data_IF_895793735003
#
_entry.id   IF_895793735003
#
_cell.length_a   1.000
_cell.length_b   1.000
_cell.length_c   1.000
_cell.angle_alpha   90.00
_cell.angle_beta   90.00
_cell.angle_gamma   90.00
#
_symmetry.space_group_name_H-M   'P 1'
#
loop_
_entity.id
_entity.type
_entity.pdbx_description
1 polymer ?
#
# COMPACT_ATOMS: atom_id res chain seq x y z
N UNK A 1 -83.78 8.89 -13.27
CA UNK A 1 -82.02 8.47 -13.34
C UNK A 1 -81.72 8.59 -12.41
N UNK A 2 -82.53 8.59 -11.06
CA UNK A 2 -81.89 8.54 -9.21
C UNK A 2 -81.87 7.22 -9.03
N UNK A 3 -81.80 6.12 -9.51
CA UNK A 3 -81.85 5.05 -9.20
C UNK A 3 -80.18 4.41 -9.08
N UNK A 4 -79.12 4.80 -10.06
CA UNK A 4 -78.51 4.10 -10.60
C UNK A 4 -77.22 4.70 -9.63
N UNK A 5 -77.05 5.93 -9.00
CA UNK A 5 -76.38 6.54 -7.85
C UNK A 5 -76.79 6.12 -6.56
N UNK A 6 -77.37 5.11 -6.16
CA UNK A 6 -77.78 4.69 -4.95
C UNK A 6 -76.70 3.72 -4.84
N UNK A 7 -76.38 2.85 -5.73
CA UNK A 7 -75.84 1.45 -6.07
C UNK A 7 -74.17 1.70 -6.20
N UNK A 8 -73.94 2.88 -6.31
CA UNK A 8 -72.62 3.30 -6.39
C UNK A 8 -71.79 4.00 -4.99
N UNK A 9 -72.76 4.36 -4.26
CA UNK A 9 -72.50 4.30 -2.68
C UNK A 9 -71.85 3.29 -1.93
N UNK A 10 -72.90 1.90 -1.97
CA UNK A 10 -72.51 0.96 -1.16
C UNK A 10 -71.07 0.15 -1.79
N UNK A 11 -70.30 0.67 -2.72
CA UNK A 11 -69.15 -0.09 -3.16
C UNK A 11 -67.75 0.43 -2.66
N UNK A 12 -67.87 1.90 -1.91
CA UNK A 12 -67.00 2.79 -1.54
C UNK A 12 -66.70 2.23 -0.34
N UNK A 13 -67.20 2.00 1.16
CA UNK A 13 -67.24 1.45 2.15
C UNK A 13 -66.09 0.41 1.86
N UNK A 14 -65.72 -0.19 1.51
CA UNK A 14 -65.12 -2.26 1.81
C UNK A 14 -63.83 -1.56 1.25
N UNK A 15 -63.05 -0.35 2.16
CA UNK A 15 -61.74 -0.33 1.95
C UNK A 15 -61.06 -0.88 3.21
N UNK A 16 -60.83 -2.28 3.46
CA UNK A 16 -59.98 -2.76 4.04
C UNK A 16 -58.59 -2.30 4.35
N UNK A 17 -58.28 -1.60 5.69
CA UNK A 17 -57.20 -0.50 6.03
C UNK A 17 -56.60 -1.52 6.80
N UNK A 18 -55.39 -2.55 5.67
CA UNK A 18 -54.66 -3.43 6.14
C UNK A 18 -53.60 -2.72 7.00
N UNK A 19 -53.76 -2.25 8.59
CA UNK A 19 -52.61 -1.57 9.34
C UNK A 19 -51.68 -2.49 9.35
N UNK A 20 -50.58 -2.11 8.56
CA UNK A 20 -49.19 -2.13 8.56
C UNK A 20 -48.45 -2.23 10.08
N UNK A 21 -48.38 -3.39 11.25
CA UNK A 21 -47.80 -3.32 11.86
C UNK A 21 -46.43 -3.01 11.50
N UNK A 22 -45.75 -1.44 11.96
CA UNK A 22 -44.80 -1.38 12.00
C UNK A 22 -44.24 -1.33 12.64
N UNK A 23 -43.31 -3.24 12.90
CA UNK A 23 -42.39 -3.58 13.61
C UNK A 23 -41.00 -2.50 13.84
N UNK A 24 -40.90 -1.95 15.11
CA UNK A 24 -39.51 -1.55 15.26
C UNK A 24 -38.55 -2.87 15.53
N UNK A 25 -37.19 -2.46 15.28
CA UNK A 25 -35.87 -3.16 15.84
C UNK A 25 -36.38 -3.40 17.77
N UNK A 26 -35.90 -4.30 17.83
CA UNK A 26 -35.77 -4.57 19.59
C UNK A 26 -34.60 -3.71 20.01
N UNK A 27 -34.14 -3.76 21.33
CA UNK A 27 -33.08 -2.78 21.49
C UNK A 27 -32.16 -4.03 21.90
N UNK A 28 -32.33 -5.47 22.23
CA UNK A 28 -31.63 -6.20 21.93
C UNK A 28 -31.23 -6.63 20.74
N UNK A 29 -31.69 -6.41 19.40
CA UNK A 29 -31.30 -6.89 18.69
C UNK A 29 -30.68 -5.85 17.89
N UNK A 30 -30.30 -4.73 18.10
CA UNK A 30 -29.43 -3.39 18.10
C UNK A 30 -27.97 -3.83 18.83
N UNK A 31 -28.23 -4.29 19.94
CA UNK A 31 -27.26 -4.56 20.81
C UNK A 31 -26.54 -5.66 20.66
N UNK A 32 -27.20 -6.97 19.86
CA UNK A 32 -26.75 -7.86 19.37
C UNK A 32 -24.96 -7.62 18.20
N UNK A 33 -26.43 -6.85 17.40
CA UNK A 33 -25.32 -6.35 16.33
C UNK A 33 -24.01 -5.67 16.48
N UNK A 34 -23.80 -4.67 17.02
CA UNK A 34 -23.09 -3.53 17.31
C UNK A 34 -22.15 -4.50 18.20
N UNK A 35 -22.41 -5.60 19.03
CA UNK A 35 -21.29 -6.31 19.66
C UNK A 35 -20.96 -7.19 18.75
N UNK A 36 -21.76 -8.11 17.70
CA UNK A 36 -20.73 -8.85 16.62
C UNK A 36 -19.92 -7.56 15.45
N UNK A 37 -20.42 -6.72 15.29
CA UNK A 37 -19.50 -5.69 14.44
C UNK A 37 -18.25 -4.99 15.52
N UNK A 38 -18.38 -5.00 16.53
CA UNK A 38 -17.21 -4.34 17.47
C UNK A 38 -16.06 -5.93 17.32
N UNK A 39 -16.61 -6.85 17.72
CA UNK A 39 -15.20 -8.00 17.48
C UNK A 39 -14.84 -8.67 16.39
N UNK A 40 -15.88 -8.10 14.96
CA UNK A 40 -15.00 -8.19 13.56
C UNK A 40 -14.41 -7.32 13.64
N UNK A 41 -14.22 -5.88 14.21
CA UNK A 41 -13.72 -4.66 13.58
C UNK A 41 -12.13 -5.16 14.61
N UNK A 42 -12.31 -5.41 15.77
CA UNK A 42 -11.02 -5.60 16.53
C UNK A 42 -9.86 -6.90 16.13
N UNK A 43 -10.52 -7.75 15.32
CA UNK A 43 -9.70 -8.55 14.24
C UNK A 43 -9.51 -7.99 13.40
N UNK A 44 -10.20 -7.43 12.62
CA UNK A 44 -10.01 -6.54 11.32
C UNK A 44 -8.30 -5.74 11.55
N UNK A 45 -8.75 -4.42 12.48
CA UNK A 45 -7.43 -3.62 12.59
C UNK A 45 -6.07 -4.51 12.75
N UNK A 46 -5.85 -5.43 13.66
CA UNK A 46 -4.69 -5.72 13.65
C UNK A 46 -3.95 -6.84 12.29
N UNK A 47 -4.97 -7.72 11.40
CA UNK A 47 -4.79 -7.90 10.24
C UNK A 47 -4.08 -6.67 8.95
N UNK A 48 -5.32 -5.58 9.01
CA UNK A 48 -5.07 -4.46 8.03
C UNK A 48 -3.87 -4.44 8.35
N UNK A 49 -3.04 -3.54 9.90
CA UNK A 49 -2.07 -2.99 9.94
C UNK A 49 -0.98 -3.83 9.25
N UNK A 50 -0.78 -5.70 9.56
CA UNK A 50 0.28 -6.30 9.10
C UNK A 50 0.19 -6.56 7.49
N UNK A 51 -1.05 -6.66 6.77
CA UNK A 51 -1.22 -6.37 5.72
C UNK A 51 -0.12 -4.87 5.34
N UNK A 52 -0.45 -3.85 5.60
CA UNK A 52 0.51 -2.99 5.22
C UNK A 52 1.55 -2.88 5.25
N UNK A 53 2.14 -3.40 6.30
CA UNK A 53 3.55 -3.52 6.73
C UNK A 53 4.03 -4.44 5.53
N UNK A 54 3.71 -5.58 5.19
CA UNK A 54 4.20 -6.40 4.43
C UNK A 54 3.75 -5.32 3.01
N UNK A 55 2.57 -5.15 2.23
CA UNK A 55 2.52 -4.00 1.20
C UNK A 55 3.74 -3.16 0.96
N UNK A 56 4.38 -2.07 2.39
CA UNK A 56 5.28 -1.43 2.18
C UNK A 56 6.20 -2.06 2.02
N UNK A 57 6.79 -3.28 2.65
CA UNK A 57 8.06 -4.08 2.37
C UNK A 57 8.19 -4.55 0.77
N UNK A 58 6.94 -4.94 0.42
CA UNK A 58 7.19 -5.38 -0.85
C UNK A 58 7.45 -4.32 -1.88
N UNK A 59 7.10 -3.06 -1.14
CA UNK A 59 7.78 -1.34 -2.36
C UNK A 59 8.71 -1.64 -2.23
N UNK A 60 9.47 -1.81 -0.91
CA UNK A 60 11.35 -1.78 -0.94
C UNK A 60 11.88 -2.46 -1.68
N UNK A 61 11.21 -3.45 -1.58
CA UNK A 61 11.82 -4.75 -1.99
C UNK A 61 12.23 -4.30 -4.03
N UNK A 62 11.13 -4.38 -4.34
CA UNK A 62 11.23 -3.03 -5.67
C UNK A 62 12.03 -2.47 -5.91
N UNK A 63 11.51 -1.32 -5.06
CA UNK A 63 12.95 -0.07 -5.14
C UNK A 63 14.36 -0.69 -5.32
N UNK A 64 14.52 -1.19 -4.19
CA UNK A 64 16.11 -1.57 -4.72
C UNK A 64 16.34 -2.28 -5.60
N UNK A 65 15.38 -3.26 -6.18
CA UNK A 65 15.75 -3.77 -7.56
C UNK A 65 15.74 -2.70 -8.73
N UNK A 66 14.83 -2.27 -8.54
CA UNK A 66 14.75 -0.83 -9.55
C UNK A 66 16.31 -0.49 -9.61
N UNK A 67 16.94 0.19 -8.30
CA UNK A 67 18.22 0.55 -8.02
C UNK A 67 18.92 0.20 -8.52
N UNK A 68 18.80 -1.39 -8.34
CA UNK A 68 19.83 -2.72 -8.69
C UNK A 68 20.00 -2.31 -10.33
N UNK A 69 18.55 -2.27 -11.18
CA UNK A 69 18.48 -2.04 -12.91
C UNK A 69 19.42 -1.37 -13.20
N UNK A 70 19.32 0.14 -12.64
CA UNK A 70 19.71 1.06 -13.17
C UNK A 70 21.12 1.24 -12.46
N UNK A 71 21.59 0.60 -11.47
CA UNK A 71 22.96 0.47 -11.69
C UNK A 71 24.04 -0.43 -13.02
N UNK A 72 23.48 -1.28 -12.71
CA UNK A 72 23.45 -2.52 -13.62
C UNK A 72 23.83 -1.33 -15.29
N UNK A 73 22.38 -0.79 -15.70
CA UNK A 73 22.66 0.08 -16.82
C UNK A 73 23.47 1.08 -16.51
N UNK A 74 23.83 1.81 -15.72
CA UNK A 74 25.17 2.45 -15.52
C UNK A 74 26.47 1.64 -15.64
N UNK A 75 26.75 0.94 -15.17
CA UNK A 75 27.83 -0.02 -15.71
C UNK A 75 27.92 0.01 -16.99
N UNK A 76 27.12 -0.48 -17.89
CA UNK A 76 27.07 -0.91 -19.12
C UNK A 76 27.55 0.29 -20.16
N UNK A 77 27.24 1.45 -19.66
CA UNK A 77 26.68 3.03 -20.34
C UNK A 77 27.93 3.53 -19.67
N UNK A 78 28.59 3.17 -18.89
CA UNK A 78 29.49 4.54 -17.96
C UNK A 78 30.98 3.76 -17.87
N UNK A 79 31.47 3.94 -18.17
CA UNK A 79 32.94 3.04 -18.47
C UNK A 79 33.34 1.74 -17.82
N UNK A 80 32.11 0.97 -17.71
CA UNK A 80 32.15 -0.39 -17.00
C UNK A 80 32.53 -0.13 -15.57
N UNK A 81 32.09 0.73 -14.63
CA UNK A 81 32.19 1.13 -13.15
C UNK A 81 31.11 1.45 -12.49
N UNK A 82 30.66 0.92 -11.39
CA UNK A 82 29.57 2.01 -10.66
C UNK A 82 29.65 3.19 -10.08
N UNK A 83 28.82 3.80 -9.82
CA UNK A 83 29.02 4.81 -9.48
C UNK A 83 29.37 4.81 -7.66
N UNK A 84 29.81 5.45 -7.21
CA UNK A 84 30.39 5.19 -5.17
C UNK A 84 29.15 6.41 -4.99
N UNK A 85 28.66 5.79 -3.67
CA UNK A 85 27.91 7.32 -3.48
C UNK A 85 29.10 8.26 -2.09
N UNK A 86 28.48 9.16 -2.36
CA UNK A 86 29.25 10.52 -1.52
C UNK A 86 29.21 10.11 -0.09
N UNK A 87 29.80 9.69 0.57
CA UNK A 87 29.53 9.54 1.77
C UNK A 87 28.55 8.35 2.52
N UNK A 88 27.91 8.97 3.80
CA UNK A 88 27.02 8.41 4.06
C UNK A 88 25.65 8.25 3.51
N UNK A 89 25.58 9.40 2.59
CA UNK A 89 23.94 9.41 2.02
C UNK A 89 24.35 8.65 0.85
N UNK A 90 22.64 7.86 0.67
CA UNK A 90 22.55 7.13 -0.59
C UNK A 90 22.49 8.10 -1.92
N UNK A 91 22.14 7.48 -3.29
CA UNK A 91 22.40 7.83 -4.34
C UNK A 91 20.52 8.79 -4.57
N UNK A 92 20.81 9.97 -4.64
CA UNK A 92 19.62 10.83 -5.38
C UNK A 92 19.17 10.74 -6.69
N UNK A 93 20.43 10.43 -7.47
CA UNK A 93 20.06 10.16 -8.61
C UNK A 93 21.32 9.64 -9.38
N UNK A 94 21.10 8.49 -10.40
CA UNK A 94 22.06 7.79 -10.96
C UNK A 94 22.18 8.30 -12.69
N UNK A 95 23.08 9.36 -12.79
CA UNK A 95 23.64 9.66 -13.77
C UNK A 95 24.99 9.61 -14.82
N UNK A 96 25.08 9.10 -15.63
CA UNK A 96 26.51 8.98 -16.38
C UNK A 96 26.74 9.95 -16.69
N UNK A 97 28.07 10.89 -16.54
CA UNK A 97 28.44 12.25 -16.50
C UNK A 97 28.85 12.28 -18.09
N UNK A 98 29.70 11.21 -18.77
CA UNK A 98 30.00 11.18 -19.77
C UNK A 98 30.08 9.78 -20.62
N UNK A 99 29.11 9.49 -21.29
CA UNK A 99 28.15 10.20 -22.22
C UNK A 99 27.11 10.58 -21.12
N UNK A 100 26.69 11.77 -21.40
CA UNK A 100 25.54 12.50 -20.22
C UNK A 100 24.42 11.70 -20.54
N UNK A 101 23.95 11.24 -19.46
CA UNK A 101 22.97 10.07 -19.37
C UNK A 101 22.39 10.32 -18.07
N UNK A 102 20.83 10.11 -18.28
CA UNK A 102 20.05 10.24 -17.07
C UNK A 102 19.65 9.02 -17.06
N UNK A 103 20.16 8.10 -15.85
CA UNK A 103 19.49 6.63 -15.84
C UNK A 103 18.41 6.56 -15.04
N UNK A 104 18.69 7.34 -14.28
CA UNK A 104 17.11 7.56 -12.88
C UNK A 104 17.40 8.70 -12.48
N UNK A 105 16.24 9.88 -12.68
CA UNK A 105 16.77 11.15 -12.23
C UNK A 105 16.13 11.43 -10.70
N UNK A 106 15.64 10.42 -10.20
CA UNK A 106 15.22 10.42 -9.05
C UNK A 106 14.82 8.80 -8.36
N UNK A 107 15.99 8.71 -7.46
CA UNK A 107 15.64 7.06 -6.43
C UNK A 107 14.06 7.20 -5.66
N UNK A 108 14.06 6.30 -6.02
CA UNK A 108 12.37 5.83 -5.01
C UNK A 108 12.68 6.15 -3.55
N UNK A 109 12.12 6.74 -3.12
CA UNK A 109 12.36 7.33 -1.64
C UNK A 109 10.86 6.10 -0.64
N UNK A 110 11.58 5.75 0.69
CA UNK A 110 10.80 4.94 0.97
C UNK A 110 9.64 5.48 1.73
N UNK A 111 8.27 4.52 1.59
CA UNK A 111 7.12 5.66 2.06
C UNK A 111 6.93 6.13 4.28
N UNK A 112 7.95 5.40 4.47
CA UNK A 112 8.53 6.17 5.86
C UNK A 112 9.80 6.66 6.06
N UNK A 113 10.44 7.07 5.23
CA UNK A 113 11.27 8.05 4.91
C UNK A 113 12.28 7.53 5.41
N UNK A 114 12.13 6.62 5.73
CA UNK A 114 14.03 6.03 5.89
C UNK A 114 14.65 5.51 4.41
N UNK A 115 15.90 6.33 3.65
CA UNK A 115 16.56 6.18 2.92
C UNK A 115 16.88 4.70 2.64
N UNK A 116 16.76 4.27 1.61
CA UNK A 116 18.10 2.70 0.99
C UNK A 116 19.29 3.33 1.44
N UNK A 117 19.98 2.61 1.64
CA UNK A 117 21.64 2.87 1.89
C UNK A 117 22.20 1.73 1.79
N UNK A 118 23.80 2.06 1.82
CA UNK A 118 24.80 1.01 1.27
C UNK A 118 24.91 0.36 2.96
N UNK A 119 25.45 -0.39 3.09
CA UNK A 119 26.15 -1.34 4.14
C UNK A 119 27.12 -0.92 4.32
N UNK A 120 28.00 -0.67 5.83
CA UNK A 120 28.91 -0.48 6.22
C UNK A 120 30.04 -1.60 6.23
N UNK A 121 31.20 -1.25 5.95
CA UNK A 121 31.71 -0.47 5.24
C UNK A 121 31.78 -0.24 3.90
N UNK A 122 31.64 1.37 3.42
CA UNK A 122 31.23 1.68 2.18
C UNK A 122 32.12 1.49 1.06
N UNK A 123 33.29 1.37 1.46
CA UNK A 123 34.57 0.95 0.65
C UNK A 123 34.73 -0.35 -0.08
N UNK A 124 33.70 -1.10 0.49
CA UNK A 124 34.09 -2.58 0.11
C UNK A 124 32.37 -2.84 -0.24
N UNK A 125 31.23 -2.71 0.52
CA UNK A 125 30.22 -2.70 -0.21
C UNK A 125 29.29 -2.02 -1.72
N UNK A 126 30.49 -0.74 -1.31
CA UNK A 126 29.71 0.43 -2.76
C UNK A 126 31.16 1.21 -2.99
N UNK A 127 31.81 0.30 -3.60
CA UNK A 127 32.83 1.16 -4.82
C UNK A 127 32.83 1.19 -6.03
N UNK A 128 33.65 1.42 -7.21
CA UNK A 128 33.48 1.40 -8.63
C UNK A 128 33.60 -0.28 -8.87
N UNK A 129 33.94 -1.41 -7.92
CA UNK A 129 33.51 -2.44 -8.83
C UNK A 129 32.16 -3.38 -8.26
N UNK A 130 31.96 -3.16 -7.40
CA UNK A 130 30.73 -3.58 -6.88
C UNK A 130 29.30 -2.54 -5.73
N UNK A 131 28.56 -2.84 -6.05
CA UNK A 131 27.09 -2.35 -5.14
C UNK A 131 26.62 -2.97 -4.25
N UNK A 132 26.40 -2.58 -3.36
CA UNK A 132 25.67 -3.56 -2.48
C UNK A 132 24.12 -2.52 -1.93
N UNK A 133 22.98 -2.59 -1.95
CA UNK A 133 21.70 -1.53 -1.72
C UNK A 133 20.86 -2.06 -0.79
N UNK A 134 20.75 -1.72 0.67
CA UNK A 134 19.66 -2.42 1.65
C UNK A 134 19.07 -1.25 1.72
N UNK A 135 18.05 -2.36 2.70
CA UNK A 135 16.50 -1.55 3.59
C UNK A 135 16.15 -2.38 4.77
N UNK A 136 15.57 -1.67 5.36
CA UNK A 136 14.92 -2.68 6.59
C UNK A 136 13.80 -2.74 6.64
N UNK A 137 13.63 -4.39 6.64
CA UNK A 137 12.00 -4.67 6.18
C UNK A 137 10.86 -4.33 7.93
N UNK A 138 9.86 -3.44 7.80
CA UNK A 138 8.90 -3.56 8.60
C UNK A 138 8.35 -4.99 9.26
N UNK A 139 8.03 -5.84 8.39
CA UNK A 139 7.27 -7.03 9.08
C UNK A 139 8.19 -7.95 10.06
N UNK A 140 9.87 -7.90 9.87
CA UNK A 140 10.51 -8.90 10.45
C UNK A 140 11.28 -8.05 11.15
N UNK A 141 11.91 -8.51 12.51
CA UNK A 141 12.54 -7.69 13.34
C UNK A 141 14.09 -7.37 13.30
N UNK A 142 14.83 -8.26 12.51
CA UNK A 142 15.95 -8.19 12.04
C UNK A 142 16.24 -8.63 10.30
N UNK A 143 15.21 -8.52 9.76
CA UNK A 143 14.99 -8.92 8.10
C UNK A 143 15.69 -7.54 7.48
N UNK A 144 17.32 -7.08 7.36
CA UNK A 144 17.60 -6.65 5.81
C UNK A 144 17.29 -7.09 4.87
N UNK A 145 16.64 -6.36 3.87
CA UNK A 145 17.17 -7.09 2.83
C UNK A 145 17.88 -6.40 1.65
N UNK A 146 18.58 -7.17 0.99
CA UNK A 146 19.71 -6.47 0.44
C UNK A 146 19.72 -7.16 -1.19
N UNK A 147 20.47 -6.18 -2.17
CA UNK A 147 20.85 -6.28 -3.69
C UNK A 147 22.45 -6.02 -3.61
N UNK A 148 22.97 -6.93 -4.28
CA UNK A 148 24.23 -6.62 -4.89
C UNK A 148 24.54 -7.03 -6.08
N UNK A 149 25.38 -6.87 -6.98
CA UNK A 149 25.97 -7.27 -8.43
C UNK A 149 26.37 -8.62 -8.17
N UNK A 150 25.82 -9.53 -9.02
CA UNK A 150 26.03 -10.85 -9.23
C UNK A 150 27.68 -11.01 -9.31
#
# INVERSE_FOLDING_TARGET
>A
MKFIFNKLKAIIHSGKSYKSKVSGFSLLELLVVISIIAVLLALGISSFNTAQKKARDAKRKNDVKDVSSALEQYYSVCGSLYPTPAGASFYTSIVCGSPSISIMSTVPSDPRATPYFCPTPVSTNCSSGNYKICTSLESETTSEYCVQNQ
#
